data_IF_880101383124
#
_entry.id   IF_880101383124
#
_cell.length_a   1.000
_cell.length_b   1.000
_cell.length_c   1.000
_cell.angle_alpha   90.00
_cell.angle_beta   90.00
_cell.angle_gamma   90.00
#
_symmetry.space_group_name_H-M   'P 1'
#
loop_
_entity.id
_entity.type
_entity.pdbx_description
1 polymer ?
#
# COMPACT_ATOMS: atom_id res chain seq x y z
N UNK A 1 -2.67 -1.80 39.81
CA UNK A 1 -2.53 -2.46 38.88
C UNK A 1 -1.62 -3.37 38.07
N UNK A 2 -1.79 -4.43 37.69
CA UNK A 2 -0.53 -5.47 37.61
C UNK A 2 -0.19 -5.52 36.36
N UNK A 3 0.83 -5.06 35.69
CA UNK A 3 1.60 -5.47 34.21
C UNK A 3 2.05 -6.52 34.15
N UNK A 4 1.79 -7.22 32.89
CA UNK A 4 1.34 -8.50 32.42
C UNK A 4 2.85 -8.20 31.42
N UNK A 5 3.56 -8.71 31.24
CA UNK A 5 4.57 -8.68 29.99
C UNK A 5 4.16 -9.84 29.12
N UNK A 6 3.56 -9.90 27.63
CA UNK A 6 3.50 -10.78 26.32
C UNK A 6 4.69 -10.50 25.82
N UNK A 7 4.47 -11.67 25.03
CA UNK A 7 5.66 -11.59 23.76
C UNK A 7 4.24 -11.54 22.72
N UNK A 8 4.85 -10.64 21.64
CA UNK A 8 4.66 -10.19 20.98
C UNK A 8 5.42 -10.07 19.77
N UNK A 9 4.83 -10.48 18.08
CA UNK A 9 5.06 -10.56 17.28
C UNK A 9 4.42 -9.67 15.97
N UNK A 10 5.01 -8.90 14.95
CA UNK A 10 4.48 -8.45 13.92
C UNK A 10 4.81 -9.04 12.80
N UNK A 11 4.37 -9.98 11.35
CA UNK A 11 4.54 -10.26 10.55
C UNK A 11 5.06 -9.38 9.36
N UNK A 12 5.43 -9.67 8.42
CA UNK A 12 5.23 -8.79 7.11
C UNK A 12 4.13 -8.49 6.50
N UNK A 13 2.97 -8.76 6.59
CA UNK A 13 1.65 -8.38 6.50
C UNK A 13 1.13 -7.43 7.44
N UNK A 14 1.90 -7.14 9.03
CA UNK A 14 1.21 -6.59 9.84
C UNK A 14 0.28 -6.99 10.46
N UNK A 15 0.43 -8.37 10.53
CA UNK A 15 -0.51 -9.11 12.11
C UNK A 15 0.31 -9.23 13.17
N UNK A 16 -0.45 -8.66 13.91
CA UNK A 16 -0.41 -9.11 15.60
C UNK A 16 -0.16 -10.17 15.86
N UNK A 17 0.56 -10.86 16.31
CA UNK A 17 0.91 -12.32 17.07
C UNK A 17 0.87 -12.33 18.67
N UNK A 18 0.20 -12.31 19.58
CA UNK A 18 0.12 -12.41 21.00
C UNK A 18 0.15 -13.66 21.31
N UNK A 19 1.59 -14.23 21.94
CA UNK A 19 1.50 -15.89 22.88
C UNK A 19 1.11 -15.58 23.58
N UNK A 20 -0.57 -16.33 24.10
CA UNK A 20 -0.76 -16.32 25.32
C UNK A 20 -0.17 -17.32 26.00
N UNK A 21 0.20 -17.26 27.66
CA UNK A 21 0.93 -17.66 28.45
C UNK A 21 0.15 -18.73 28.59
N UNK A 22 -0.03 -19.97 29.24
CA UNK A 22 -0.64 -21.55 29.83
C UNK A 22 -1.58 -21.05 30.84
N UNK A 23 -1.48 -20.06 31.64
CA UNK A 23 -2.13 -19.71 33.03
C UNK A 23 -2.86 -18.48 32.19
N UNK A 24 -3.30 -18.34 31.42
CA UNK A 24 -4.37 -17.74 30.74
C UNK A 24 -5.23 -17.82 29.00
N UNK A 25 -5.05 -18.98 29.72
CA UNK A 25 -6.04 -19.96 28.34
C UNK A 25 -6.97 -19.63 29.05
N UNK A 26 -8.56 -19.45 28.25
CA UNK A 26 -9.50 -19.49 28.73
C UNK A 26 -9.93 -18.33 29.06
N UNK A 27 -9.19 -17.06 29.55
CA UNK A 27 -9.79 -16.12 29.57
C UNK A 27 -9.29 -14.62 28.60
N UNK A 28 -11.08 -13.99 28.63
CA UNK A 28 -10.80 -12.99 27.85
C UNK A 28 -9.81 -11.81 28.51
N UNK A 29 -9.16 -11.09 27.70
CA UNK A 29 -8.17 -9.95 28.04
C UNK A 29 -8.70 -8.78 27.41
N UNK A 30 -9.70 -7.81 27.69
CA UNK A 30 -9.77 -6.67 27.12
C UNK A 30 -8.66 -5.58 27.39
N UNK A 31 -7.80 -5.20 26.42
CA UNK A 31 -6.83 -3.93 26.51
C UNK A 31 -7.28 -3.14 25.23
N UNK A 32 -6.08 -2.08 25.58
CA UNK A 32 -6.26 -0.99 24.20
C UNK A 32 -4.93 -0.88 24.28
N UNK A 33 -4.56 -1.87 23.24
CA UNK A 33 -2.98 -1.82 22.40
C UNK A 33 -2.43 -0.22 22.10
N UNK A 34 -2.20 0.33 22.90
CA UNK A 34 -0.96 1.72 22.20
C UNK A 34 0.33 1.35 21.47
N UNK A 35 0.04 1.14 20.35
CA UNK A 35 1.30 1.07 19.47
C UNK A 35 1.57 2.55 19.11
N UNK A 36 2.76 2.66 19.26
CA UNK A 36 3.94 4.05 18.64
C UNK A 36 4.02 3.55 17.71
N UNK A 37 3.07 3.38 16.66
CA UNK A 37 3.42 3.57 15.29
C UNK A 37 4.97 4.78 15.12
N UNK A 38 5.83 4.99 15.09
CA UNK A 38 6.81 5.46 14.50
C UNK A 38 5.84 6.17 13.13
N UNK A 39 5.63 6.57 12.41
CA UNK A 39 4.69 7.05 11.62
C UNK A 39 5.89 6.59 9.87
N UNK A 40 5.86 5.57 9.23
CA UNK A 40 6.13 5.52 8.65
C UNK A 40 5.24 6.12 7.58
N UNK A 41 5.87 7.22 7.19
CA UNK A 41 5.70 8.71 6.47
C UNK A 41 4.69 8.23 5.51
N UNK A 42 3.22 7.52 5.51
CA UNK A 42 2.24 8.01 5.02
C UNK A 42 2.42 8.80 4.34
N UNK A 43 2.45 10.08 3.41
CA UNK A 43 2.57 11.18 2.68
C UNK A 43 1.20 11.81 2.80
N UNK A 44 1.30 12.40 4.10
CA UNK A 44 -0.24 13.59 4.07
C UNK A 44 -0.96 13.83 3.12
N UNK A 45 -0.99 13.40 1.97
CA UNK A 45 -2.15 13.28 0.68
C UNK A 45 -3.39 13.54 1.27
N UNK A 46 -3.62 14.86 1.65
CA UNK A 46 -4.54 14.97 1.78
C UNK A 46 -5.90 14.41 0.22
N UNK A 47 -6.68 13.97 0.68
CA UNK A 47 -7.37 12.65 -0.42
C UNK A 47 -8.16 13.99 -1.08
N UNK A 48 -7.65 14.80 -2.06
CA UNK A 48 -8.16 15.43 -2.93
C UNK A 48 -9.47 14.70 -3.62
N UNK A 49 -10.29 14.34 -3.26
CA UNK A 49 -11.38 13.62 -3.94
C UNK A 49 -11.12 13.56 -5.55
N UNK A 50 -10.85 13.18 -6.60
CA UNK A 50 -10.43 12.66 -7.67
C UNK A 50 -11.72 12.86 -8.04
N UNK A 51 -12.28 13.55 -9.11
CA UNK A 51 -13.12 13.55 -10.07
C UNK A 51 -13.11 12.50 -11.11
N UNK A 52 -13.43 11.49 -10.96
CA UNK A 52 -13.37 10.21 -12.06
C UNK A 52 -14.51 10.45 -13.35
N UNK A 53 -15.09 11.16 -12.81
CA UNK A 53 -15.99 11.72 -14.47
C UNK A 53 -15.17 12.15 -15.43
N UNK A 54 -14.59 13.51 -14.26
CA UNK A 54 -13.08 14.56 -15.49
C UNK A 54 -12.51 13.56 -15.86
N UNK A 55 -11.78 12.46 -14.90
CA UNK A 55 -10.63 11.63 -15.61
C UNK A 55 -10.93 10.79 -16.24
N UNK A 56 -11.91 10.26 -16.60
CA UNK A 56 -12.85 9.84 -17.78
C UNK A 56 -12.91 10.31 -19.00
N UNK A 57 -12.96 11.44 -18.89
CA UNK A 57 -13.56 12.03 -19.93
C UNK A 57 -12.09 12.68 -20.87
N UNK A 58 -11.23 12.93 -19.81
CA UNK A 58 -10.02 12.95 -20.53
C UNK A 58 -9.32 11.66 -21.41
N UNK A 59 -9.50 10.33 -20.65
CA UNK A 59 -8.76 9.48 -21.23
C UNK A 59 -9.75 8.98 -22.80
N UNK A 60 -11.14 9.75 -22.64
CA UNK A 60 -11.33 9.48 -24.03
C UNK A 60 -11.45 10.41 -24.88
N UNK A 61 -10.93 11.62 -24.52
CA UNK A 61 -10.60 12.63 -25.55
C UNK A 61 -9.03 12.13 -26.04
N UNK A 62 -8.13 11.57 -25.05
CA UNK A 62 -6.56 11.03 -25.59
C UNK A 62 -6.94 9.45 -26.43
N UNK A 63 -7.65 9.11 -26.34
CA UNK A 63 -7.91 7.70 -27.25
C UNK A 63 -8.57 8.42 -28.22
N UNK A 64 -9.22 9.37 -28.70
CA UNK A 64 -9.91 9.48 -30.02
C UNK A 64 -8.83 10.57 -30.76
N UNK A 65 -7.60 10.43 -30.27
CA UNK A 65 -6.60 11.33 -31.15
C UNK A 65 -5.72 10.72 -31.93
N UNK A 66 -5.28 10.89 -33.14
CA UNK A 66 -4.51 10.34 -34.07
C UNK A 66 -3.09 9.96 -33.74
N UNK A 67 -2.94 8.41 -34.13
CA UNK A 67 -1.65 7.90 -33.32
C UNK A 67 -0.61 8.56 -34.19
N UNK A 68 0.23 9.16 -33.81
CA UNK A 68 1.24 10.38 -34.40
C UNK A 68 3.11 9.56 -34.57
N UNK A 69 2.85 8.11 -33.72
CA UNK A 69 4.00 7.35 -33.50
C UNK A 69 3.57 6.26 -33.61
N UNK A 70 4.09 5.34 -33.91
CA UNK A 70 3.78 3.83 -33.71
C UNK A 70 4.55 2.89 -32.74
N UNK A 71 5.84 3.76 -32.67
CA UNK A 71 6.39 2.92 -31.77
C UNK A 71 6.27 2.47 -30.54
N UNK A 72 6.53 1.55 -30.00
CA UNK A 72 6.50 1.15 -28.52
C UNK A 72 6.77 2.14 -27.61
N UNK A 73 6.12 2.34 -26.41
CA UNK A 73 7.08 3.08 -25.57
C UNK A 73 8.16 2.65 -25.23
N UNK A 74 8.94 1.49 -25.36
CA UNK A 74 10.21 1.11 -25.24
C UNK A 74 11.15 1.33 -26.41
N UNK A 75 10.47 1.38 -27.71
CA UNK A 75 11.19 1.43 -28.45
C UNK A 75 11.45 3.19 -28.73
N UNK A 76 10.21 3.99 -27.99
CA UNK A 76 10.78 5.38 -27.92
C UNK A 76 11.17 5.57 -26.81
N UNK A 77 11.69 4.63 -25.91
CA UNK A 77 12.97 5.12 -24.70
C UNK A 77 14.34 4.38 -25.32
N UNK A 78 13.99 3.85 -26.05
CA UNK A 78 15.45 2.96 -26.92
C UNK A 78 15.90 1.87 -26.71
N UNK A 79 14.90 1.02 -26.14
CA UNK A 79 14.81 -0.37 -25.43
C UNK A 79 14.26 -1.34 -26.88
N UNK A 80 14.56 -1.98 -26.69
CA UNK A 80 14.37 -3.36 -27.39
C UNK A 80 13.17 -4.53 -27.27
N UNK A 81 12.58 -5.12 -27.58
CA UNK A 81 11.89 -5.85 -26.87
C UNK A 81 12.04 -6.54 -25.82
N UNK A 82 12.84 -7.28 -25.10
CA UNK A 82 13.53 -7.75 -24.09
C UNK A 82 14.35 -6.66 -22.91
N UNK A 83 13.47 -5.47 -23.20
CA UNK A 83 14.02 -4.42 -22.32
C UNK A 83 15.78 -4.20 -22.37
N UNK A 84 16.55 -4.19 -23.70
CA UNK A 84 17.95 -4.12 -23.38
C UNK A 84 18.35 -2.63 -24.57
N UNK A 85 18.77 -1.73 -23.88
CA UNK A 85 19.61 -0.92 -24.63
C UNK A 85 19.59 -0.72 -26.24
N UNK A 86 19.66 -0.34 -26.94
CA UNK A 86 19.86 -0.46 -28.40
C UNK A 86 20.32 1.46 -29.06
#
# INVERSE_FOLDING_TARGET
>A
MQQINFDARVDENGFLYLKMPSNFAGMEITGKLLYQAHPISLPNRKENKIDINLVRSICHQIRSLPMLDSRTPDEIIGYNEFGIPE
#
